data_IF_364425903399
#
_entry.id   IF_364425903399
#
_cell.length_a   1.000
_cell.length_b   1.000
_cell.length_c   1.000
_cell.angle_alpha   90.00
_cell.angle_beta   90.00
_cell.angle_gamma   90.00
#
_symmetry.space_group_name_H-M   'P 1'
#
loop_
_entity.id
_entity.type
_entity.pdbx_description
1 polymer ?
#
# COMPACT_ATOMS: atom_id res chain seq x y z
N UNK A 1 -6.63 5.31 15.94
CA UNK A 1 -7.14 3.33 15.58
C UNK A 1 -7.32 4.21 14.30
N UNK A 2 -7.43 3.28 13.11
CA UNK A 2 -7.64 3.50 12.07
C UNK A 2 -8.75 2.57 11.72
N UNK A 3 -10.19 2.84 11.42
CA UNK A 3 -10.49 1.47 10.97
C UNK A 3 -10.58 1.09 9.80
N UNK A 4 -10.92 -0.69 10.00
CA UNK A 4 -10.83 -1.55 8.67
C UNK A 4 -12.32 -1.93 8.47
N UNK A 5 -12.34 -2.25 7.68
CA UNK A 5 -13.06 -3.62 6.35
C UNK A 5 -12.72 -4.65 6.37
N UNK A 6 -13.38 -5.82 6.34
CA UNK A 6 -12.66 -7.41 5.57
C UNK A 6 -13.37 -7.10 4.22
N UNK A 7 -13.47 -7.30 3.12
CA UNK A 7 -13.83 -7.18 2.04
C UNK A 7 -13.60 -8.81 1.85
N UNK A 8 -14.61 -9.83 2.13
CA UNK A 8 -14.95 -10.90 1.19
C UNK A 8 -14.57 -11.18 0.05
N UNK A 9 -13.94 -12.08 -0.27
CA UNK A 9 -14.03 -12.31 -2.03
C UNK A 9 -14.53 -14.34 -1.79
N UNK A 10 -15.76 -14.14 -2.19
CA UNK A 10 -16.13 -15.51 -2.90
C UNK A 10 -16.26 -15.86 -4.19
N UNK A 11 -16.43 -17.38 -3.93
CA UNK A 11 -16.72 -18.35 -5.72
C UNK A 11 -15.66 -18.97 -6.44
N UNK A 12 -16.16 -19.57 -7.28
CA UNK A 12 -15.44 -20.64 -7.49
C UNK A 12 -14.36 -19.83 -8.50
N UNK A 13 -14.17 -18.96 -9.25
CA UNK A 13 -12.88 -18.11 -10.01
C UNK A 13 -12.65 -16.89 -8.54
N UNK A 14 -12.76 -16.93 -8.01
CA UNK A 14 -11.98 -16.00 -6.73
C UNK A 14 -10.63 -15.96 -6.77
N UNK A 15 -10.08 -17.11 -6.51
CA UNK A 15 -8.29 -17.00 -6.45
C UNK A 15 -8.38 -17.19 -7.90
N UNK A 16 -8.43 -17.38 -9.00
CA UNK A 16 -8.08 -17.16 -10.23
C UNK A 16 -8.01 -15.53 -10.57
N UNK A 17 -9.47 -15.13 -10.27
CA UNK A 17 -9.73 -13.68 -10.15
C UNK A 17 -8.81 -12.68 -9.97
N UNK A 18 -8.60 -13.00 -8.14
CA UNK A 18 -7.38 -12.05 -7.00
C UNK A 18 -5.92 -12.58 -8.12
N UNK A 19 -5.49 -13.48 -8.28
CA UNK A 19 -4.53 -13.90 -8.96
C UNK A 19 -4.29 -13.20 -9.99
N UNK A 20 -4.81 -12.67 -10.77
CA UNK A 20 -4.78 -11.93 -11.77
C UNK A 20 -4.94 -10.44 -11.43
N UNK A 21 -5.32 -9.73 -10.50
CA UNK A 21 -5.61 -8.66 -10.19
C UNK A 21 -3.70 -8.55 -9.07
N UNK A 22 -3.59 -9.13 -8.01
CA UNK A 22 -2.92 -9.04 -7.13
C UNK A 22 -1.10 -9.16 -7.02
N UNK A 23 -0.52 -8.08 -6.65
CA UNK A 23 0.86 -8.19 -6.88
C UNK A 23 1.49 -9.32 -6.43
N UNK A 24 0.37 -10.08 -5.28
CA UNK A 24 1.51 -11.36 -4.46
C UNK A 24 0.83 -12.26 -5.04
N UNK A 25 1.05 -13.56 -5.00
CA UNK A 25 0.92 -15.20 -5.12
C UNK A 25 0.40 -15.95 -4.15
N UNK A 26 -1.26 -15.92 -4.61
CA UNK A 26 -2.22 -16.69 -3.45
C UNK A 26 -1.81 -17.96 -3.17
N UNK A 27 -1.30 -18.27 -3.72
CA UNK A 27 -0.67 -19.68 -3.58
C UNK A 27 0.26 -19.93 -2.51
N UNK A 28 0.74 -19.18 -1.94
CA UNK A 28 1.19 -18.82 -0.48
C UNK A 28 -0.04 -19.07 0.56
N UNK A 29 -1.02 -18.70 0.51
CA UNK A 29 -2.03 -19.06 1.52
C UNK A 29 -2.19 -20.56 1.55
N UNK A 30 -1.75 -21.38 1.06
CA UNK A 30 -1.87 -22.82 1.31
C UNK A 30 -1.01 -23.43 2.57
N UNK A 31 -0.02 -22.17 2.94
CA UNK A 31 0.83 -22.39 3.78
C UNK A 31 0.91 -21.42 4.69
N UNK A 32 0.55 -19.75 4.35
CA UNK A 32 0.59 -18.65 5.40
C UNK A 32 -0.65 -18.48 5.44
N UNK A 33 -0.96 -17.98 6.89
CA UNK A 33 -2.51 -17.52 7.66
C UNK A 33 -3.05 -16.29 6.47
N UNK A 34 -1.61 -15.36 6.02
CA UNK A 34 -1.76 -14.08 5.57
C UNK A 34 -1.08 -13.89 4.71
N UNK A 35 -1.06 -12.97 3.89
CA UNK A 35 0.20 -12.82 2.50
C UNK A 35 -0.44 -10.90 2.79
N UNK A 36 0.81 -10.42 2.44
CA UNK A 36 0.70 -8.77 2.07
C UNK A 36 0.61 -8.42 1.05
N UNK A 37 -0.31 -7.65 0.42
CA UNK A 37 -0.32 -7.71 -1.54
C UNK A 37 -1.49 -6.67 -1.94
N UNK A 38 -0.73 -6.05 -3.09
CA UNK A 38 -1.51 -4.99 -3.33
C UNK A 38 -2.09 -5.01 -5.06
N UNK A 39 -2.88 -3.94 -4.98
CA UNK A 39 -3.80 -4.00 -6.38
C UNK A 39 -3.70 -2.69 -6.99
N UNK A 40 -3.02 -2.77 -8.34
CA UNK A 40 -2.34 -1.31 -8.93
C UNK A 40 -3.58 -1.09 -9.99
N UNK A 41 -3.13 -0.30 -10.91
CA UNK A 41 -3.60 0.16 -12.01
C UNK A 41 -2.66 -0.05 -12.44
N UNK A 42 -3.32 -0.30 -14.20
CA UNK A 42 -2.28 -0.47 -15.20
C UNK A 42 -0.90 0.30 -15.41
N UNK A 43 -0.64 1.73 -15.01
CA UNK A 43 0.16 2.26 -14.69
C UNK A 43 1.06 2.03 -13.66
N UNK A 44 1.09 1.12 -12.82
CA UNK A 44 1.87 0.06 -11.72
C UNK A 44 1.51 1.35 -10.52
N UNK A 45 0.52 1.78 -10.52
CA UNK A 45 0.43 2.92 -9.29
C UNK A 45 -0.82 2.36 -8.52
N UNK A 46 -0.38 1.87 -7.23
CA UNK A 46 -1.37 1.43 -5.92
C UNK A 46 -2.87 2.14 -5.67
N UNK A 47 -3.87 0.74 -5.86
CA UNK A 47 -5.11 1.22 -5.50
C UNK A 47 -5.33 1.15 -4.48
N UNK A 48 -4.90 0.05 -3.86
CA UNK A 48 -4.83 -0.58 -2.80
C UNK A 48 -3.29 -1.58 -2.29
N UNK A 49 -3.57 -1.48 -0.83
CA UNK A 49 -2.26 -2.20 0.13
C UNK A 49 -2.61 -2.91 1.35
N UNK A 50 -2.23 -4.15 1.62
CA UNK A 50 -3.05 -4.62 3.11
C UNK A 50 -2.88 -6.49 3.03
N UNK A 51 -3.36 -6.63 4.20
CA UNK A 51 -3.46 -8.16 4.22
C UNK A 51 -4.63 -8.88 3.50
N UNK A 52 -4.32 -10.49 2.76
CA UNK A 52 -5.31 -10.93 2.67
C UNK A 52 -4.70 -12.50 2.86
N UNK A 53 -5.84 -12.98 3.57
CA UNK A 53 -6.24 -14.14 3.91
C UNK A 53 -7.23 -15.07 3.51
N UNK A 54 -7.26 -16.42 3.77
CA UNK A 54 -7.82 -17.79 3.22
C UNK A 54 -9.05 -17.74 4.12
N UNK A 55 -10.55 -17.81 3.71
CA UNK A 55 -11.63 -18.11 4.44
C UNK A 55 -11.77 -19.49 4.01
N UNK A 56 -12.99 -19.55 4.94
CA UNK A 56 -13.64 -20.88 4.40
C UNK A 56 -14.73 -21.25 3.49
N UNK A 57 -14.85 -19.76 3.06
CA UNK A 57 -15.69 -20.12 1.50
C UNK A 57 -14.89 -18.63 0.24
N UNK A 58 -13.65 -18.36 0.84
CA UNK A 58 -12.63 -17.87 -0.26
C UNK A 58 -11.56 -16.51 0.13
N UNK A 59 -11.92 -15.92 0.25
CA UNK A 59 -10.74 -14.99 0.91
C UNK A 59 -11.05 -13.45 1.52
N UNK A 60 -10.63 -12.85 2.54
CA UNK A 60 -10.85 -11.82 3.48
C UNK A 60 -9.45 -11.06 2.79
N UNK A 61 -9.85 -9.57 2.41
CA UNK A 61 -8.33 -8.62 2.51
C UNK A 61 -9.17 -7.43 3.11
N UNK A 62 -8.41 -7.04 3.86
CA UNK A 62 -8.00 -5.81 4.62
C UNK A 62 -8.12 -4.38 3.80
N UNK A 63 -9.10 -3.45 4.21
CA UNK A 63 -8.97 -1.88 3.37
C UNK A 63 -9.31 -1.02 4.27
N UNK A 64 -8.91 0.15 4.21
CA UNK A 64 -9.93 1.30 4.84
C UNK A 64 -10.88 1.21 4.80
N UNK A 65 -11.84 1.76 5.94
CA UNK A 65 -12.83 1.41 5.82
C UNK A 65 -13.78 2.21 5.04
N UNK A 66 -12.96 3.33 5.04
CA UNK A 66 -13.54 4.27 3.99
C UNK A 66 -13.37 4.26 2.30
N UNK A 67 -12.74 3.14 1.94
CA UNK A 67 -12.27 2.56 0.85
C UNK A 67 -13.00 1.72 0.19
N UNK A 68 -13.57 0.98 0.96
CA UNK A 68 -14.05 -0.59 0.47
C UNK A 68 -14.64 -0.80 -0.16
N UNK A 69 -16.05 0.80 -0.24
CA UNK A 69 -16.79 0.17 -1.71
C UNK A 69 -16.33 0.66 -2.60
N UNK A 70 -15.50 1.80 -2.67
CA UNK A 70 -14.87 2.06 -4.08
C UNK A 70 -14.14 1.24 -4.54
N UNK A 71 -13.11 0.09 -3.61
CA UNK A 71 -12.46 -0.95 -3.94
C UNK A 71 -13.02 -2.10 -4.89
N UNK A 72 -14.11 -2.25 -3.84
CA UNK A 72 -15.91 -3.21 -4.61
C UNK A 72 -16.28 -3.07 -5.84
N UNK A 73 -16.30 -1.64 -5.80
CA UNK A 73 -16.80 -1.04 -7.26
C UNK A 73 -16.51 -1.14 -8.36
N UNK A 74 -15.01 -0.71 -8.10
CA UNK A 74 -13.88 -0.84 -9.43
C UNK A 74 -13.23 -2.28 -8.94
N UNK A 75 -13.27 -3.54 -8.36
CA UNK A 75 -13.16 -5.12 -8.49
C UNK A 75 -14.25 -5.63 -8.86
N UNK A 76 -15.28 -5.25 -9.46
CA UNK A 76 -16.56 -5.73 -9.92
C UNK A 76 -16.55 -5.51 -11.62
N UNK A 77 -15.81 -4.15 -11.90
CA UNK A 77 -15.56 -4.19 -13.00
C UNK A 77 -14.64 -4.79 -14.00
N UNK A 78 -14.33 -5.43 -13.51
CA UNK A 78 -12.72 -6.68 -13.60
C UNK A 78 -13.90 -7.78 -13.45
N UNK A 79 -14.42 -8.18 -13.10
CA UNK A 79 -15.35 -9.77 -12.89
C UNK A 79 -15.70 -10.60 -13.78
N UNK A 80 -15.29 -9.83 -15.57
CA UNK A 80 -16.44 -10.22 -16.60
C UNK A 80 -16.25 -11.62 -16.60
N UNK A 81 -17.56 -12.22 -16.53
CA UNK A 81 -17.75 -13.88 -16.45
C UNK A 81 -17.55 -14.23 -15.27
N UNK A 82 -16.39 -13.91 -14.61
CA UNK A 82 -15.94 -14.65 -13.32
C UNK A 82 -17.04 -14.61 -12.10
N UNK A 83 -17.24 -15.84 -11.72
CA UNK A 83 -18.31 -16.21 -10.40
C UNK A 83 -17.49 -15.95 -9.57
N UNK A 84 -17.59 -14.17 -9.06
CA UNK A 84 -16.91 -13.50 -7.97
C UNK A 84 -17.74 -13.01 -7.69
N UNK A 85 -17.82 -13.02 -5.99
CA UNK A 85 -19.12 -12.21 -5.18
C UNK A 85 -17.92 -11.47 -3.94
N UNK A 86 -18.35 -10.51 -3.59
CA UNK A 86 -17.94 -9.31 -2.32
C UNK A 86 -19.08 -9.17 -1.39
N UNK A 87 -18.66 -9.09 -0.62
CA UNK A 87 -19.55 -8.88 0.39
C UNK A 87 -18.32 -7.57 1.19
N UNK A 88 -18.93 -6.85 2.29
CA UNK A 88 -18.23 -5.26 2.89
C UNK A 88 -18.82 -5.88 4.62
N UNK A 89 -17.82 -6.42 5.40
CA UNK A 89 -17.99 -6.84 7.09
C UNK A 89 -17.47 -5.24 8.11
N UNK A 90 -17.93 -4.78 8.22
CA UNK A 90 -17.08 -3.81 9.12
C UNK A 90 -17.66 -3.86 10.28
N UNK A 91 -16.68 -4.52 11.25
CA UNK A 91 -16.86 -5.37 12.82
C UNK A 91 -16.41 -4.34 13.63
N UNK A 92 -16.10 -3.22 13.43
CA UNK A 92 -15.02 -2.54 14.47
C UNK A 92 -13.00 -3.10 14.52
N UNK A 93 -12.95 -3.91 13.69
CA UNK A 93 -11.56 -3.99 13.52
C UNK A 93 -10.61 -2.46 13.04
N UNK A 94 -9.68 -2.16 13.62
CA UNK A 94 -8.33 -1.36 13.83
C UNK A 94 -7.03 -2.10 13.47
N UNK A 95 -6.10 -0.63 13.08
CA UNK A 95 -4.87 -0.97 13.38
C UNK A 95 -4.32 0.57 13.87
N UNK A 96 -3.41 0.15 14.17
CA UNK A 96 -2.52 1.37 14.83
C UNK A 96 -2.05 2.65 14.16
N UNK A 97 -2.20 3.53 13.69
CA UNK A 97 -1.46 4.22 12.88
C UNK A 97 0.31 4.08 13.57
N UNK A 98 0.51 4.34 14.68
CA UNK A 98 1.78 4.55 15.10
C UNK A 98 2.48 2.71 14.68
N UNK A 99 1.77 1.73 14.70
CA UNK A 99 2.45 0.35 14.49
C UNK A 99 2.77 0.42 13.07
N UNK A 100 1.70 0.96 12.22
CA UNK A 100 2.41 1.18 10.90
C UNK A 100 3.20 1.68 10.32
N UNK A 101 3.24 3.44 11.04
CA UNK A 101 4.37 4.04 10.81
C UNK A 101 6.22 3.50 11.10
N UNK A 102 5.76 2.89 12.59
CA UNK A 102 7.44 2.47 12.99
C UNK A 102 7.71 0.97 12.10
N UNK A 103 7.10 0.45 11.30
CA UNK A 103 7.02 -0.66 10.86
C UNK A 103 7.09 -0.51 9.20
N UNK A 104 7.06 1.13 8.82
CA UNK A 104 7.51 1.42 7.02
C UNK A 104 6.00 0.56 6.64
N UNK A 105 4.79 0.41 7.37
CA UNK A 105 3.87 -0.29 6.51
C UNK A 105 3.01 1.00 5.88
N UNK A 106 2.53 1.16 4.71
CA UNK A 106 1.67 2.30 4.10
C UNK A 106 0.54 1.56 4.47
N UNK A 107 -0.24 2.73 4.77
CA UNK A 107 -1.73 3.07 4.74
C UNK A 107 -2.78 3.78 3.77
N UNK A 108 -3.03 3.10 2.45
CA UNK A 108 -3.66 3.85 1.26
C UNK A 108 -4.56 3.96 1.53
N UNK A 109 -5.31 5.21 2.29
CA UNK A 109 -6.91 5.77 1.96
C UNK A 109 -6.69 6.56 0.75
N UNK A 110 -8.60 6.69 0.59
CA UNK A 110 -8.88 7.31 -0.64
C UNK A 110 -8.48 8.31 -1.14
N UNK A 111 -7.59 9.61 -1.10
CA UNK A 111 -6.66 10.68 -1.31
C UNK A 111 -5.72 10.00 -1.79
N UNK A 112 -5.01 8.53 -1.63
CA UNK A 112 -3.77 8.43 -1.29
C UNK A 112 -3.91 7.54 -2.34
N UNK A 113 -5.11 6.96 -2.78
CA UNK A 113 -5.25 5.89 -3.91
C UNK A 113 -4.68 6.54 -5.38
N UNK A 114 -3.61 5.39 -6.15
CA UNK A 114 -3.14 5.41 -7.65
C UNK A 114 -2.15 6.94 -7.60
N UNK A 115 -1.80 7.28 -6.11
CA UNK A 115 -0.32 8.31 -6.40
C UNK A 115 0.50 8.13 -6.58
N UNK A 116 0.43 6.73 -5.54
CA UNK A 116 2.48 6.15 -5.99
C UNK A 116 2.53 4.97 -6.30
N UNK A 117 4.00 4.58 -6.89
CA UNK A 117 4.07 3.15 -7.56
C UNK A 117 4.52 2.59 -6.43
N UNK A 118 4.40 1.01 -6.23
CA UNK A 118 4.67 -0.22 -5.63
C UNK A 118 6.00 0.12 -4.88
N UNK A 119 6.91 0.30 -5.90
CA UNK A 119 8.11 0.53 -5.23
C UNK A 119 8.37 1.41 -4.71
N UNK A 120 7.83 2.79 -4.87
CA UNK A 120 7.64 4.39 -4.26
C UNK A 120 7.18 3.91 -2.00
N UNK A 121 6.29 3.44 -2.37
CA UNK A 121 5.63 2.33 -0.79
C UNK A 121 6.86 1.43 -0.95
N UNK A 122 7.61 1.30 -1.19
CA UNK A 122 8.33 -0.13 -0.47
C UNK A 122 8.06 -1.60 -0.62
N UNK A 123 7.18 -1.65 -1.30
CA UNK A 123 6.10 -3.10 -1.63
C UNK A 123 7.11 -4.24 -1.69
N UNK A 124 8.47 -4.05 -2.44
CA UNK A 124 9.36 -4.68 -2.95
C UNK A 124 9.77 -5.10 -2.13
N UNK A 125 10.38 -4.58 -0.96
CA UNK A 125 11.21 -4.74 0.38
C UNK A 125 9.79 -5.50 1.25
N UNK A 126 8.27 -5.49 1.66
CA UNK A 126 7.68 -5.61 2.16
C UNK A 126 7.00 -7.17 1.58
N UNK A 127 7.73 -7.67 1.08
CA UNK A 127 7.49 -8.80 0.77
C UNK A 127 6.17 -8.98 -0.42
N UNK A 128 5.94 -8.01 -0.64
CA UNK A 128 4.32 -7.70 -1.11
C UNK A 128 3.63 -7.79 -2.50
N UNK A 129 5.09 -8.24 -3.35
CA UNK A 129 4.72 -8.32 -4.92
C UNK A 129 5.89 -9.64 -5.14
N UNK A 130 5.23 -10.80 -5.89
CA UNK A 130 5.50 -11.34 -5.98
C UNK A 130 6.38 -11.66 -8.12
N UNK A 131 7.48 -11.47 -7.91
CA UNK A 131 8.17 -11.32 -9.08
C UNK A 131 8.28 -12.10 -10.48
N UNK A 132 7.60 -13.42 -9.87
CA UNK A 132 7.69 -15.05 -10.16
C UNK A 132 6.58 -15.35 -10.71
N UNK A 133 5.29 -14.46 -10.19
CA UNK A 133 3.95 -14.87 -10.49
C UNK A 133 3.52 -15.03 -11.98
N UNK A 134 2.17 -15.63 -12.48
CA UNK A 134 2.05 -14.98 -13.75
C UNK A 134 1.40 -13.39 -13.84
N UNK A 135 0.81 -13.18 -14.95
CA UNK A 135 0.53 -12.15 -15.10
C UNK A 135 -0.55 -11.26 -14.28
N UNK A 136 -0.49 -9.71 -13.42
CA UNK A 136 -1.90 -9.30 -13.37
C UNK A 136 -1.64 -8.04 -13.40
N UNK A 137 -2.43 -6.90 -13.00
CA UNK A 137 -2.91 -5.68 -13.54
C UNK A 137 -0.95 -4.78 -13.10
N UNK A 138 -0.67 -4.11 -14.11
CA UNK A 138 0.51 -3.35 -13.48
C UNK A 138 1.28 -3.89 -13.75
N UNK A 139 2.16 -5.12 -13.43
CA UNK A 139 3.19 -6.12 -13.41
C UNK A 139 4.42 -5.70 -14.81
N UNK A 140 4.19 -5.08 -15.79
CA UNK A 140 4.84 -4.73 -16.84
C UNK A 140 6.04 -3.30 -16.04
N UNK A 141 5.21 -2.39 -15.15
CA UNK A 141 5.64 -1.17 -14.62
C UNK A 141 6.62 -1.75 -13.55
N UNK A 142 6.11 -2.71 -12.74
CA UNK A 142 6.61 -2.76 -11.81
C UNK A 142 8.01 -4.07 -11.81
N UNK A 143 7.76 -4.81 -12.67
CA UNK A 143 9.00 -5.19 -13.39
C UNK A 143 9.78 -4.66 -13.99
N UNK A 144 9.82 -3.43 -14.63
CA UNK A 144 10.76 -2.47 -15.23
C UNK A 144 11.46 -2.05 -14.19
N UNK A 145 10.56 -1.27 -13.70
CA UNK A 145 11.74 -0.81 -11.95
C UNK A 145 12.42 -1.78 -11.74
N UNK A 146 11.70 -2.82 -11.33
CA UNK A 146 12.58 -3.55 -10.54
C UNK A 146 14.17 -4.41 -11.19
N UNK A 147 13.89 -4.39 -12.84
CA UNK A 147 15.21 -5.03 -13.70
C UNK A 147 15.81 -4.30 -14.29
N UNK A 148 15.39 -3.11 -14.64
CA UNK A 148 15.86 -2.06 -15.53
C UNK A 148 15.97 -0.71 -14.72
N UNK A 149 15.14 -0.03 -13.59
CA UNK A 149 14.67 1.34 -13.70
C UNK A 149 14.82 1.97 -12.42
N UNK A 150 15.21 1.37 -11.16
CA UNK A 150 15.81 1.61 -10.09
C UNK A 150 14.83 3.03 -9.24
N UNK A 151 14.29 2.27 -8.75
CA UNK A 151 12.90 3.94 -7.68
C UNK A 151 13.83 4.55 -7.26
N UNK A 152 14.19 5.91 -7.83
CA UNK A 152 14.51 7.22 -7.13
C UNK A 152 13.95 7.68 -5.43
N UNK A 153 13.10 7.32 -5.48
CA UNK A 153 11.67 7.59 -4.51
C UNK A 153 11.42 6.68 -3.76
N UNK A 154 11.17 6.37 -2.30
CA UNK A 154 11.05 5.60 -1.67
C UNK A 154 10.31 6.24 -0.35
N UNK A 155 9.44 5.41 0.17
CA UNK A 155 8.43 5.70 2.08
C UNK A 155 9.73 6.15 2.45
N UNK A 156 10.41 7.00 3.30
CA UNK A 156 11.11 6.86 4.64
C UNK A 156 10.18 7.06 5.49
N UNK A 157 10.96 6.81 7.12
CA UNK A 157 10.39 7.38 7.94
C UNK A 157 11.15 8.50 8.73
N UNK A 158 10.20 9.59 9.40
CA UNK A 158 10.81 10.23 10.03
C UNK A 158 9.98 11.24 11.28
N UNK A 159 10.80 11.67 12.03
CA UNK A 159 9.81 12.48 12.99
C UNK A 159 9.77 14.30 12.85
N UNK A 160 8.87 14.43 13.44
CA UNK A 160 8.50 15.89 12.89
C UNK A 160 8.75 16.73 14.50
N UNK A 161 9.34 17.93 14.17
CA UNK A 161 9.33 18.83 15.40
C UNK A 161 7.91 19.59 16.10
N UNK A 162 6.91 19.08 15.33
CA UNK A 162 5.36 19.06 15.43
C UNK A 162 4.55 18.53 14.65
N UNK A 163 2.88 18.59 15.17
CA UNK A 163 2.27 17.69 14.54
C UNK A 163 2.13 18.34 12.80
N UNK A 164 1.86 17.06 11.72
CA UNK A 164 1.44 17.72 10.50
C UNK A 164 0.72 16.70 9.86
N UNK A 165 0.32 16.91 8.73
CA UNK A 165 -0.85 16.04 7.94
C UNK A 165 -0.24 15.07 6.60
N UNK A 166 -1.31 13.85 6.60
CA UNK A 166 -0.83 13.51 5.58
C UNK A 166 -1.45 14.11 4.16
N UNK A 167 -0.97 14.04 2.89
CA UNK A 167 -0.53 14.85 1.83
C UNK A 167 0.06 16.19 2.10
N UNK A 168 0.63 16.77 2.95
CA UNK A 168 1.42 17.75 3.36
C UNK A 168 2.84 17.72 2.29
N UNK A 169 3.54 18.65 1.14
CA UNK A 169 4.29 18.47 0.87
C UNK A 169 5.74 18.48 1.91
N UNK A 170 7.03 17.94 1.65
CA UNK A 170 8.31 17.65 2.23
C UNK A 170 9.27 18.72 1.34
N UNK A 171 9.97 19.44 2.11
CA UNK A 171 10.23 21.00 1.29
C UNK A 171 11.76 20.10 1.29
N UNK A 172 12.95 20.50 0.61
CA UNK A 172 14.05 20.63 0.79
C UNK A 172 14.50 21.90 0.82
N UNK A 173 13.88 23.46 1.18
CA UNK A 173 14.62 24.65 1.22
C UNK A 173 14.27 25.43 0.00
N UNK A 174 14.59 24.65 -0.74
CA UNK A 174 14.11 25.48 -2.06
C UNK A 174 13.10 24.96 -3.22
N UNK A 175 12.57 23.59 -2.67
CA UNK A 175 11.62 23.39 -3.55
C UNK A 175 10.47 22.07 -2.71
N UNK A 176 9.63 22.07 -2.95
CA UNK A 176 8.48 20.32 -3.02
C UNK A 176 9.51 19.08 -3.83
N UNK A 177 10.16 18.38 -2.88
CA UNK A 177 10.76 17.10 -2.75
C UNK A 177 9.88 15.75 -2.86
N UNK A 178 8.82 16.03 -2.00
CA UNK A 178 7.80 14.60 -1.58
C UNK A 178 6.77 15.22 -1.00
N UNK A 179 6.01 14.22 -0.49
CA UNK A 179 4.53 14.21 0.18
C UNK A 179 4.64 13.28 1.28
N UNK A 180 3.90 13.58 2.17
CA UNK A 180 3.58 12.84 3.44
C UNK A 180 2.79 11.93 3.20
N UNK A 181 3.20 10.78 3.14
CA UNK A 181 2.35 9.32 3.31
C UNK A 181 1.21 8.89 4.33
N UNK A 182 1.69 8.85 5.62
CA UNK A 182 1.37 8.48 6.58
C UNK A 182 1.61 9.41 8.30
N UNK A 183 0.94 9.30 9.26
CA UNK A 183 0.72 9.98 10.44
C UNK A 183 0.64 9.20 11.23
N UNK A 184 1.33 9.58 12.40
CA UNK A 184 1.04 9.22 14.14
C UNK A 184 1.73 9.54 15.21
N UNK A 185 0.98 10.89 15.93
CA UNK A 185 1.63 11.86 16.57
C UNK A 185 2.57 12.80 15.55
N UNK A 186 3.71 12.86 16.18
CA UNK A 186 5.02 13.28 14.96
C UNK A 186 5.63 12.31 14.54
N UNK A 187 5.61 11.30 14.42
CA UNK A 187 5.97 10.12 13.52
C UNK A 187 5.42 10.42 12.43
N UNK A 188 5.92 10.08 11.01
CA UNK A 188 5.85 9.68 9.64
C UNK A 188 6.49 8.65 8.85
N UNK A 189 5.27 8.59 7.77
CA UNK A 189 6.16 8.37 6.46
C UNK A 189 5.88 9.27 5.77
N UNK A 190 6.82 9.31 4.96
CA UNK A 190 6.93 10.36 3.79
C UNK A 190 7.48 9.55 2.03
N UNK A 191 7.00 9.74 1.23
CA UNK A 191 7.56 9.16 -0.06
C UNK A 191 8.49 10.45 -0.26
N UNK A 192 9.74 10.31 -0.46
CA UNK A 192 10.99 10.99 -0.72
C UNK A 192 12.10 10.77 -1.87
N UNK A 193 12.73 11.57 -2.42
CA UNK A 193 14.13 11.08 -3.02
C UNK A 193 15.10 10.15 -1.96
N UNK A 194 15.34 9.07 -2.36
CA UNK A 194 16.25 8.08 -1.21
C UNK A 194 17.54 8.72 -1.25
N UNK A 195 18.39 9.66 -2.15
CA UNK A 195 19.63 10.73 -1.98
C UNK A 195 19.07 12.04 -0.95
N UNK A 196 18.22 12.39 -0.41
CA UNK A 196 17.95 13.19 0.47
C UNK A 196 17.41 12.66 1.39
N UNK A 197 17.19 11.34 1.76
CA UNK A 197 17.03 11.00 3.15
C UNK A 197 17.50 11.62 4.62
N UNK A 198 19.06 11.92 4.34
CA UNK A 198 19.85 12.21 5.47
C UNK A 198 19.67 14.68 5.16
N UNK A 199 19.23 14.72 4.78
CA UNK A 199 19.58 16.26 3.56
C UNK A 199 18.50 16.87 4.88
N UNK A 200 18.69 18.04 5.61
CA UNK A 200 17.68 18.58 6.05
C UNK A 200 16.32 19.00 5.58
N UNK A 201 15.23 18.20 5.61
CA UNK A 201 13.80 18.38 5.08
C UNK A 201 13.17 18.89 5.90
N UNK A 202 11.73 19.86 5.51
CA UNK A 202 10.61 20.20 6.35
C UNK A 202 8.98 19.71 5.70
N UNK A 203 8.40 19.95 6.47
CA UNK A 203 7.00 20.08 6.28
C UNK A 203 6.00 20.98 6.84
N UNK A 204 5.63 22.09 5.93
CA UNK A 204 5.37 23.57 6.02
C UNK A 204 6.64 24.20 7.48
N UNK A 205 7.71 24.33 7.07
CA UNK A 205 8.76 24.73 7.98
C UNK A 205 9.05 23.87 9.30
N UNK A 206 8.41 23.08 9.30
CA UNK A 206 8.62 21.94 10.37
C UNK A 206 9.57 20.95 10.08
N UNK A 207 10.79 21.18 10.65
CA UNK A 207 11.65 20.19 10.89
C UNK A 207 11.65 18.91 10.61
N UNK A 208 11.94 18.08 10.21
CA UNK A 208 11.80 16.51 9.95
C UNK A 208 13.64 15.67 10.46
N UNK A 209 13.35 14.71 11.15
CA UNK A 209 14.46 14.00 11.71
C UNK A 209 14.58 12.68 11.29
N UNK A 210 15.27 12.14 10.02
CA UNK A 210 15.26 10.90 9.46
C UNK A 210 15.47 9.46 10.61
N UNK A 211 13.96 8.84 10.16
CA UNK A 211 14.43 7.87 11.32
C UNK A 211 14.68 6.44 10.37
N UNK A 212 15.59 5.65 10.59
CA UNK A 212 15.35 4.51 9.84
C UNK A 212 14.35 3.38 9.75
N UNK A 213 13.89 2.71 9.16
CA UNK A 213 12.63 1.39 9.06
C UNK A 213 13.30 0.08 8.71
N UNK A 214 12.64 -0.61 9.73
CA UNK A 214 13.13 -1.84 10.55
C UNK A 214 13.66 -2.74 8.88
N UNK A 215 13.60 -2.36 7.84
CA UNK A 215 13.79 -3.26 6.66
C UNK A 215 14.91 -2.15 5.63
N UNK A 216 15.19 -1.47 6.35
CA UNK A 216 15.98 -0.13 4.90
C UNK A 216 17.27 0.38 5.79
#
# INVERSE_FOLDING_TARGET
>A
MHLLSTINISGEDAAAFLQGQLTNDLRRLDSEAEILAAWCNPKGRVIWFGTLCATDSGFGLSAPADTADDIVKRLTMFRFRSKVDFDIVTDGATVDPQFLVRNGFPFIGGQQSEKFTAHMLNLDLLDAINMDKGCYTGQEVIARTHYKGATKRRTLRFESAAPVSAGEKVSDGERDIGEVLNVAGTDLLAVVPIDKADSPLTVNGIDLTHVALPYL
#
